data_IF_231635016545
#
_entry.id   IF_231635016545
#
_cell.length_a   1.000
_cell.length_b   1.000
_cell.length_c   1.000
_cell.angle_alpha   90.00
_cell.angle_beta   90.00
_cell.angle_gamma   90.00
#
_symmetry.space_group_name_H-M   'P 1'
#
loop_
_entity.id
_entity.type
_entity.pdbx_description
1 polymer ?
#
# COMPACT_ATOMS: atom_id res chain seq x y z
N UNK A 1 9.63 15.19 15.91
CA UNK A 1 9.62 15.60 14.31
C UNK A 1 9.06 15.06 13.39
N UNK A 2 8.09 16.25 12.19
CA UNK A 2 7.81 15.31 11.39
C UNK A 2 8.21 15.41 10.11
N UNK A 3 8.32 14.27 9.16
CA UNK A 3 8.65 14.36 7.66
C UNK A 3 7.79 14.24 6.84
N UNK A 4 7.00 14.37 5.93
CA UNK A 4 5.88 14.99 5.71
C UNK A 4 6.78 14.17 3.46
N UNK A 5 6.35 13.03 3.30
CA UNK A 5 6.78 12.53 2.24
C UNK A 5 5.54 13.04 0.76
N UNK A 6 5.95 13.70 0.63
CA UNK A 6 4.49 14.47 -0.35
C UNK A 6 4.90 14.41 -2.11
N UNK A 7 3.41 13.81 -2.80
CA UNK A 7 3.66 13.30 -4.51
C UNK A 7 2.60 12.30 -4.67
N UNK A 8 2.82 12.16 -6.02
CA UNK A 8 1.58 11.23 -6.67
C UNK A 8 1.97 9.81 -6.30
N UNK A 9 1.21 9.16 -6.71
CA UNK A 9 1.28 7.13 -6.60
C UNK A 9 2.38 7.19 -7.64
N UNK A 10 3.38 6.01 -7.06
CA UNK A 10 4.56 5.99 -7.91
C UNK A 10 5.79 6.73 -8.00
N UNK A 11 5.87 7.22 -6.85
CA UNK A 11 7.05 7.98 -6.23
C UNK A 11 8.00 7.81 -5.72
N UNK A 12 7.92 6.77 -5.23
CA UNK A 12 8.83 6.07 -4.16
C UNK A 12 9.02 6.82 -2.50
N UNK A 13 7.99 7.56 -2.22
CA UNK A 13 7.55 8.01 -0.95
C UNK A 13 7.63 7.74 0.48
N UNK A 14 7.30 6.36 0.45
CA UNK A 14 6.55 5.13 0.93
C UNK A 14 8.00 4.72 1.28
N UNK A 15 9.00 4.29 0.33
CA UNK A 15 9.80 3.43 0.48
C UNK A 15 10.69 4.52 1.08
N UNK A 16 10.65 5.37 1.29
CA UNK A 16 11.96 6.21 2.02
C UNK A 16 11.95 6.20 3.76
N UNK A 17 10.34 6.41 3.68
CA UNK A 17 9.91 6.05 5.03
C UNK A 17 10.02 4.76 5.98
N UNK A 18 10.40 3.61 4.87
CA UNK A 18 9.86 2.53 4.99
C UNK A 18 11.36 2.18 5.51
N UNK A 19 12.54 2.67 4.74
CA UNK A 19 13.76 2.66 4.99
C UNK A 19 14.21 3.00 6.20
N UNK A 20 13.61 4.49 6.66
CA UNK A 20 14.03 5.01 8.21
C UNK A 20 12.98 4.10 9.32
N UNK A 21 12.35 3.27 9.30
CA UNK A 21 11.14 2.83 10.10
C UNK A 21 12.42 1.13 10.27
N UNK A 22 12.71 0.72 8.93
CA UNK A 22 13.65 -0.82 9.10
C UNK A 22 14.80 -0.48 10.05
N UNK A 23 15.51 0.99 9.74
CA UNK A 23 16.42 1.39 10.17
C UNK A 23 16.95 1.24 12.13
N UNK A 24 15.38 1.37 12.26
CA UNK A 24 15.20 1.98 13.70
C UNK A 24 15.63 0.60 14.95
N UNK A 25 15.39 1.15 16.06
CA UNK A 25 15.34 0.12 16.91
C UNK A 25 14.02 -0.19 16.94
N UNK A 26 13.08 0.39 16.95
CA UNK A 26 11.41 0.38 17.27
C UNK A 26 10.76 1.76 16.79
N UNK A 27 9.41 1.08 16.25
CA UNK A 27 8.71 1.62 15.32
C UNK A 27 7.49 1.07 15.08
N UNK A 28 6.23 1.73 14.40
CA UNK A 28 5.29 1.16 13.75
C UNK A 28 4.79 2.39 12.35
N UNK A 29 4.48 0.79 11.17
CA UNK A 29 3.33 1.52 10.27
C UNK A 29 2.19 1.47 10.61
N UNK A 30 1.38 2.62 9.97
CA UNK A 30 0.11 2.56 10.06
C UNK A 30 -0.67 2.84 8.52
N UNK A 31 -1.38 2.66 8.61
CA UNK A 31 -2.00 2.86 6.62
C UNK A 31 -3.56 2.37 6.73
N UNK A 32 -3.95 2.53 5.89
CA UNK A 32 -5.23 2.61 5.99
C UNK A 32 -6.11 1.30 5.61
N UNK A 33 -5.23 0.01 4.66
CA UNK A 33 -6.05 -1.11 4.73
C UNK A 33 -5.01 -1.97 5.61
N UNK A 34 -5.70 -3.55 5.60
CA UNK A 34 -5.39 -4.29 6.59
C UNK A 34 -4.33 -5.75 5.25
N UNK A 35 -4.44 -5.50 4.09
CA UNK A 35 -3.50 -5.21 3.05
C UNK A 35 -2.06 -5.10 3.17
N UNK A 36 -2.12 -3.77 3.60
CA UNK A 36 -0.80 -2.98 3.06
C UNK A 36 -0.35 -3.28 4.42
N UNK A 37 -0.47 -3.66 5.70
CA UNK A 37 0.25 -3.77 6.77
C UNK A 37 0.81 -4.80 7.05
N UNK A 38 -0.58 -5.80 6.25
CA UNK A 38 0.30 -7.52 5.88
C UNK A 38 1.18 -7.54 5.09
N UNK A 39 1.59 -7.09 3.63
CA UNK A 39 2.73 -6.81 3.06
C UNK A 39 4.01 -5.72 3.90
N UNK A 40 3.68 -5.13 4.64
CA UNK A 40 5.03 -4.30 5.24
C UNK A 40 5.15 -5.46 6.55
N UNK A 41 4.42 -5.90 7.21
CA UNK A 41 4.77 -6.82 7.91
C UNK A 41 5.36 -8.07 7.34
N UNK A 42 4.74 -8.67 6.39
CA UNK A 42 5.79 -9.27 5.41
C UNK A 42 7.21 -8.92 5.21
N UNK A 43 7.04 -8.08 4.13
CA UNK A 43 8.37 -7.60 3.42
C UNK A 43 9.92 -6.63 4.58
N UNK A 44 9.27 -6.26 6.31
CA UNK A 44 10.21 -6.35 7.08
C UNK A 44 10.51 -7.63 7.58
N UNK A 45 9.73 -8.44 8.12
CA UNK A 45 10.28 -9.83 8.46
C UNK A 45 11.20 -10.72 7.39
N UNK A 46 10.92 -10.38 6.04
CA UNK A 46 11.65 -10.78 4.69
C UNK A 46 13.39 -10.08 5.35
N UNK A 47 13.44 -8.50 5.31
CA UNK A 47 14.65 -8.02 5.43
C UNK A 47 15.14 -8.25 7.05
N UNK A 48 14.70 -9.03 7.93
CA UNK A 48 14.85 -9.52 9.03
C UNK A 48 15.17 -8.49 10.33
N UNK A 49 13.75 -7.76 9.82
CA UNK A 49 13.68 -6.45 10.85
C UNK A 49 11.92 -7.30 11.93
N UNK A 50 12.18 -8.13 12.70
CA UNK A 50 11.00 -8.65 13.45
C UNK A 50 9.79 -7.39 13.47
N UNK A 51 8.59 -8.25 12.81
CA UNK A 51 7.49 -6.90 13.01
C UNK A 51 6.30 -7.73 13.07
N UNK A 52 5.74 -7.45 14.32
CA UNK A 52 4.14 -7.67 14.80
C UNK A 52 3.40 -7.07 13.54
N UNK A 53 2.44 -7.46 13.36
CA UNK A 53 0.56 -7.64 12.99
C UNK A 53 -0.56 -7.33 13.51
N UNK A 54 -0.99 -5.97 13.36
CA UNK A 54 -2.08 -5.88 13.89
C UNK A 54 -3.22 -5.03 12.96
N UNK A 55 -4.63 -5.59 12.91
CA UNK A 55 -5.30 -5.49 12.22
C UNK A 55 -6.49 -5.87 13.34
N UNK A 56 -7.94 -4.93 12.48
CA UNK A 56 -9.41 -5.16 13.17
C UNK A 56 -9.31 -6.80 12.91
N UNK A 57 -8.92 -7.75 12.27
CA UNK A 57 -9.42 -9.34 12.14
C UNK A 57 -8.10 -10.02 12.64
N UNK A 58 -6.91 -9.69 12.48
CA UNK A 58 -5.64 -10.46 12.83
C UNK A 58 -4.45 -9.84 13.91
N UNK A 59 -4.39 -10.73 14.86
CA UNK A 59 -2.96 -10.08 15.61
C UNK A 59 -1.93 -10.88 15.54
N UNK A 60 -0.84 -10.99 14.62
CA UNK A 60 0.22 -11.88 15.33
C UNK A 60 1.69 -11.16 15.62
N UNK A 61 1.79 -11.84 16.62
CA UNK A 61 2.94 -11.36 17.77
C UNK A 61 4.04 -12.10 18.15
N UNK A 62 5.16 -11.52 17.20
CA UNK A 62 6.79 -12.51 17.54
C UNK A 62 7.78 -12.40 18.19
N UNK A 63 8.22 -13.05 19.02
CA UNK A 63 8.99 -13.21 20.60
C UNK A 63 10.01 -11.89 19.90
N UNK A 64 9.93 -11.15 20.70
CA UNK A 64 11.18 -9.77 20.37
C UNK A 64 10.99 -8.47 19.39
N UNK A 65 9.62 -8.65 19.09
CA UNK A 65 9.35 -7.84 17.66
C UNK A 65 9.09 -6.26 18.47
N UNK A 66 10.00 -5.33 17.97
CA UNK A 66 9.96 -3.90 18.66
C UNK A 66 9.18 -3.13 17.01
N UNK A 67 8.97 -3.69 16.39
CA UNK A 67 8.44 -2.80 14.82
C UNK A 67 6.70 -3.84 15.07
N UNK A 68 5.98 -2.86 14.96
CA UNK A 68 4.31 -3.30 14.35
C UNK A 68 3.94 -2.64 12.88
N UNK A 69 3.47 -3.24 11.93
CA UNK A 69 2.54 -3.13 10.86
C UNK A 69 1.81 -2.90 11.40
N UNK A 70 0.37 -2.18 11.13
CA UNK A 70 -0.71 -2.30 11.47
C UNK A 70 -2.36 -1.68 10.57
N UNK A 71 -3.16 -1.15 10.53
CA UNK A 71 -4.34 -0.30 10.33
C UNK A 71 -4.32 0.84 11.31
N UNK A 72 -4.37 2.02 10.72
CA UNK A 72 -3.89 3.34 11.26
C UNK A 72 -5.20 3.26 12.76
N UNK A 73 -5.98 2.64 13.09
CA UNK A 73 -6.94 2.54 14.52
C UNK A 73 -6.33 1.95 15.26
N UNK A 74 -5.56 0.71 15.01
CA UNK A 74 -4.81 -0.03 15.77
C UNK A 74 -3.67 0.90 16.38
N UNK A 75 -2.88 1.59 16.32
CA UNK A 75 -1.56 2.44 16.47
C UNK A 75 -2.24 2.46 18.29
N UNK A 76 -1.18 2.11 18.88
CA UNK A 76 -1.19 2.14 20.33
C UNK A 76 -0.24 3.75 20.62
N UNK A 77 -0.49 4.41 21.59
CA UNK A 77 -0.23 5.79 21.71
C UNK A 77 0.64 5.85 22.71
N UNK A 78 0.28 4.73 23.28
CA UNK A 78 0.80 5.12 25.11
C UNK A 78 2.61 4.55 24.68
N UNK A 79 2.84 3.81 23.89
CA UNK A 79 3.94 3.42 23.72
C UNK A 79 4.89 3.78 22.55
N UNK A 80 6.00 4.39 23.38
CA UNK A 80 7.42 5.39 22.97
C UNK A 80 7.85 4.62 21.42
N UNK A 81 8.29 4.87 20.63
CA UNK A 81 8.79 5.09 19.34
C UNK A 81 9.81 5.11 18.94
N UNK A 82 10.85 4.65 18.01
CA UNK A 82 11.73 6.04 17.52
C UNK A 82 11.18 6.68 16.37
N UNK A 83 10.49 5.54 15.64
CA UNK A 83 10.24 5.74 13.95
C UNK A 83 8.42 5.58 14.13
N UNK A 84 7.66 6.65 13.37
CA UNK A 84 6.37 6.20 12.97
C UNK A 84 6.27 6.21 11.74
N UNK A 85 5.77 5.40 10.47
CA UNK A 85 5.16 5.97 8.91
C UNK A 85 3.78 5.88 8.97
N UNK A 86 3.22 6.83 8.97
CA UNK A 86 1.64 7.34 8.76
C UNK A 86 1.78 7.33 6.69
N UNK A 87 1.09 6.14 6.75
CA UNK A 87 0.95 5.68 4.96
C UNK A 87 -0.71 6.88 5.26
N UNK A 88 -0.65 6.88 3.52
CA UNK A 88 -2.20 7.85 2.98
C UNK A 88 -2.81 8.54 3.50
N UNK A 89 -1.87 10.12 3.96
CA UNK A 89 -2.53 10.75 5.15
C UNK A 89 -3.33 11.71 4.65
N UNK A 90 -3.93 11.63 3.58
CA UNK A 90 -5.29 12.41 2.85
C UNK A 90 -6.10 11.50 3.39
N UNK A 91 -6.08 10.64 3.63
CA UNK A 91 -7.33 10.10 4.54
C UNK A 91 -7.62 10.76 5.75
N UNK A 92 -7.31 11.64 6.33
CA UNK A 92 -7.25 12.39 7.16
C UNK A 92 -8.59 13.32 6.86
N UNK A 93 -9.13 13.80 5.94
CA UNK A 93 -10.30 14.27 5.48
C UNK A 93 -11.51 13.21 5.00
N UNK A 94 -11.44 11.93 5.43
CA UNK A 94 -12.64 11.11 5.52
C UNK A 94 -13.43 11.18 5.93
N UNK A 95 -14.97 11.46 5.96
CA UNK A 95 -15.50 11.66 6.85
C UNK A 95 -15.66 10.64 7.79
N UNK A 96 -15.98 9.14 7.66
CA UNK A 96 -16.09 8.50 8.47
C UNK A 96 -14.38 7.92 9.60
N UNK A 97 -13.37 7.82 8.71
CA UNK A 97 -12.57 7.62 9.45
C UNK A 97 -10.99 8.29 9.48
N UNK A 98 -11.34 9.38 9.05
CA UNK A 98 -10.01 10.42 9.24
C UNK A 98 -9.70 10.42 10.98
N UNK A 99 -10.31 10.21 11.89
CA UNK A 99 -10.34 10.85 13.08
C UNK A 99 -8.81 10.08 13.61
N UNK A 100 -9.06 8.96 13.00
CA UNK A 100 -8.06 8.09 12.80
C UNK A 100 -6.59 8.46 13.15
N UNK A 101 -6.08 8.90 11.66
CA UNK A 101 -4.79 10.23 11.20
C UNK A 101 -4.49 11.00 12.17
N UNK A 102 -5.75 11.86 12.80
CA UNK A 102 -5.69 13.13 13.57
C UNK A 102 -5.35 12.43 14.45
N UNK A 103 -5.82 11.56 15.53
CA UNK A 103 -5.58 11.00 16.77
C UNK A 103 -4.01 10.43 16.72
N UNK A 104 -3.40 9.75 15.45
CA UNK A 104 -2.16 9.20 15.58
C UNK A 104 -1.22 10.11 15.53
N UNK A 105 -1.46 11.41 14.87
CA UNK A 105 -0.62 12.57 13.94
C UNK A 105 -0.37 12.91 15.66
N UNK A 106 -1.47 13.71 16.47
CA UNK A 106 -1.40 14.27 17.88
C UNK A 106 -0.71 13.96 18.99
N UNK A 107 -0.92 12.26 19.29
CA UNK A 107 -0.88 11.54 20.13
C UNK A 107 0.23 11.01 20.47
N UNK A 108 0.53 10.43 19.13
CA UNK A 108 1.78 9.53 19.09
C UNK A 108 3.00 9.86 19.69
N UNK A 109 3.85 8.71 20.55
CA UNK A 109 4.83 9.17 21.07
C UNK A 109 6.52 8.58 20.42
N UNK A 110 6.91 9.46 18.98
CA UNK A 110 7.97 9.00 18.36
C UNK A 110 9.10 9.78 18.42
N UNK A 111 10.32 9.72 17.92
CA UNK A 111 11.28 10.41 17.98
C UNK A 111 11.38 11.10 16.49
N UNK A 112 10.60 10.30 15.83
CA UNK A 112 10.82 10.93 14.01
C UNK A 112 9.10 10.21 13.58
N UNK A 113 8.15 10.82 12.97
CA UNK A 113 6.61 10.59 12.35
C UNK A 113 7.12 10.97 10.76
N UNK A 114 7.25 10.22 10.11
CA UNK A 114 7.04 10.10 8.56
C UNK A 114 5.54 10.02 8.19
N UNK A 115 5.29 10.96 7.77
CA UNK A 115 4.35 11.30 7.03
C UNK A 115 3.57 11.00 5.16
N UNK A 116 3.28 10.05 4.65
CA UNK A 116 3.22 9.57 3.04
C UNK A 116 1.92 10.05 2.86
N UNK A 117 1.80 11.14 1.83
CA UNK A 117 0.50 11.13 1.23
C UNK A 117 0.35 12.73 -0.08
N UNK A 118 -0.73 12.42 -0.43
CA UNK A 118 -1.15 13.49 -1.44
C UNK A 118 -0.52 15.12 -0.88
N UNK A 119 -0.09 16.21 -2.30
CA UNK A 119 0.39 17.27 -1.96
C UNK A 119 -0.84 18.13 -0.93
N UNK A 120 -2.31 17.55 -1.07
CA UNK A 120 -3.00 18.49 -0.86
C UNK A 120 -3.38 18.15 1.04
N UNK A 121 -2.53 16.99 1.38
CA UNK A 121 -2.83 16.96 2.85
C UNK A 121 -1.45 18.38 3.36
N UNK A 122 -0.58 18.76 3.19
CA UNK A 122 0.30 18.94 3.51
C UNK A 122 0.14 20.28 4.45
N UNK A 123 -0.78 21.47 3.76
CA UNK A 123 -0.72 22.37 5.02
C UNK A 123 -1.92 21.75 5.92
N UNK A 124 -2.62 20.72 5.87
CA UNK A 124 -3.01 20.16 7.16
C UNK A 124 -2.19 19.90 8.22
N UNK A 125 -1.58 19.18 7.88
CA UNK A 125 -0.10 18.43 8.21
C UNK A 125 0.77 19.13 8.96
N UNK A 126 0.76 20.24 8.37
CA UNK A 126 1.65 21.13 9.03
C UNK A 126 0.81 21.95 10.04
N UNK A 127 -0.13 22.08 9.80
CA UNK A 127 -1.06 23.45 11.47
C UNK A 127 -1.14 22.42 12.21
N UNK A 128 -1.26 20.77 12.53
CA UNK A 128 -1.55 19.81 13.38
C UNK A 128 0.06 19.59 13.81
N UNK A 129 0.77 19.28 12.92
CA UNK A 129 2.50 19.23 13.82
C UNK A 129 2.56 20.60 14.45
N UNK A 130 2.44 21.70 14.15
CA UNK A 130 2.85 22.92 15.02
C UNK A 130 1.96 22.95 16.05
N UNK A 131 0.49 22.71 16.39
CA UNK A 131 -0.29 22.52 17.52
C UNK A 131 0.77 21.63 18.31
N UNK A 132 1.71 20.54 18.07
CA UNK A 132 2.16 19.67 18.75
C UNK A 132 3.66 20.81 19.43
N UNK A 133 3.88 21.51 18.66
CA UNK A 133 5.65 22.16 18.74
C UNK A 133 6.15 20.92 18.02
N UNK A 134 5.71 20.46 17.39
CA UNK A 134 6.86 19.71 16.36
C UNK A 134 7.45 20.32 15.10
N UNK A 135 8.91 20.45 14.63
CA UNK A 135 9.40 20.61 13.77
C UNK A 135 8.76 20.12 12.38
N UNK A 136 8.74 20.20 11.09
CA UNK A 136 8.17 19.66 9.93
C UNK A 136 9.79 19.94 9.01
N UNK A 137 10.20 18.82 8.51
CA UNK A 137 10.36 18.64 7.37
C UNK A 137 10.02 18.16 5.79
N UNK A 138 9.51 18.82 4.41
CA UNK A 138 9.16 18.20 3.80
C UNK A 138 9.79 17.68 2.86
N UNK A 139 9.31 16.61 1.90
CA UNK A 139 10.31 16.00 1.06
C UNK A 139 9.02 15.59 -0.33
N UNK A 140 9.39 16.46 -1.45
CA UNK A 140 8.53 16.20 -2.47
C UNK A 140 9.33 15.13 -3.74
N UNK A 141 8.37 14.73 -3.96
CA UNK A 141 8.23 13.37 -4.55
C UNK A 141 8.22 13.50 -6.35
N UNK A 142 8.33 13.27 -7.65
CA UNK A 142 7.49 13.32 -8.26
C UNK A 142 7.59 11.81 -9.27
N UNK A 143 6.88 11.64 -9.81
CA UNK A 143 6.11 9.92 -10.61
C UNK A 143 7.39 9.23 -11.00
N UNK A 144 8.00 8.56 -11.26
CA UNK A 144 8.99 7.62 -11.17
C UNK A 144 8.69 7.53 -13.00
N UNK A 145 7.06 6.72 -13.25
CA UNK A 145 6.89 6.39 -14.66
C UNK A 145 5.51 7.36 -15.17
N UNK A 146 5.86 7.97 -16.54
CA UNK A 146 4.59 9.15 -16.80
C UNK A 146 3.51 8.11 -16.83
N UNK A 147 2.07 8.57 -15.99
CA UNK A 147 0.92 8.13 -16.41
C UNK A 147 0.52 8.94 -18.03
N UNK A 148 0.16 8.16 -18.95
CA UNK A 148 -0.48 7.88 -20.06
C UNK A 148 -1.72 7.68 -19.98
N UNK A 149 -3.13 8.54 -20.34
CA UNK A 149 -4.05 8.64 -20.70
C UNK A 149 -4.33 8.06 -22.46
N UNK A 150 -4.79 7.20 -22.61
CA UNK A 150 -4.86 6.47 -24.35
C UNK A 150 -6.04 6.96 -25.18
N UNK A 151 -6.02 7.84 -26.05
CA UNK A 151 -7.04 8.30 -26.97
C UNK A 151 -8.23 7.59 -27.54
N UNK A 152 -8.12 5.78 -27.44
CA UNK A 152 -8.92 4.84 -27.64
C UNK A 152 -8.79 3.70 -26.81
N UNK A 153 -10.18 3.19 -26.23
CA UNK A 153 -10.07 1.99 -25.25
C UNK A 153 -9.06 1.26 -26.44
N UNK A 154 -9.09 0.61 -25.28
CA UNK A 154 -8.06 -0.91 -25.71
C UNK A 154 -9.24 -2.19 -26.15
N UNK A 155 -8.93 -2.80 -27.44
CA UNK A 155 -10.28 -4.03 -27.45
C UNK A 155 -9.43 -5.06 -26.58
N UNK A 156 -10.10 -6.20 -26.58
CA UNK A 156 -9.70 -7.41 -25.43
C UNK A 156 -8.75 -8.12 -26.06
N UNK A 157 -8.52 -8.23 -27.49
CA UNK A 157 -7.42 -9.49 -27.93
C UNK A 157 -6.17 -8.70 -27.73
N UNK A 158 -5.97 -7.13 -27.58
CA UNK A 158 -4.91 -6.48 -27.51
C UNK A 158 -3.96 -6.38 -26.06
N UNK A 159 -5.16 -6.88 -25.53
CA UNK A 159 -4.97 -7.19 -23.85
C UNK A 159 -3.65 -8.36 -23.72
N UNK A 160 -2.35 -7.77 -22.78
CA UNK A 160 -1.25 -8.40 -22.59
C UNK A 160 -0.97 -8.80 -20.99
N UNK A 161 0.12 -9.43 -21.19
CA UNK A 161 0.72 -9.63 -19.66
C UNK A 161 1.18 -8.00 -18.91
N UNK A 162 1.02 -8.05 -17.99
CA UNK A 162 1.15 -6.86 -16.87
C UNK A 162 0.12 -6.26 -17.29
N UNK A 163 -1.34 -6.46 -17.74
CA UNK A 163 -2.26 -5.32 -17.88
C UNK A 163 -3.57 -5.83 -16.80
N UNK A 164 -4.00 -4.70 -16.23
CA UNK A 164 -4.97 -4.37 -15.04
C UNK A 164 -6.36 -4.16 -15.76
N UNK A 165 -7.11 -4.82 -15.69
CA UNK A 165 -8.46 -4.48 -16.13
C UNK A 165 -9.50 -4.38 -15.09
N UNK A 166 -10.27 -3.02 -14.96
CA UNK A 166 -11.19 -2.63 -13.82
C UNK A 166 -12.47 -2.60 -14.56
N UNK A 167 -13.44 -3.09 -13.51
CA UNK A 167 -14.92 -2.92 -13.06
C UNK A 167 -15.46 -2.82 -12.15
N UNK A 168 -16.27 -2.26 -11.97
CA UNK A 168 -17.25 -1.96 -10.45
C UNK A 168 -18.68 -2.87 -10.34
N UNK A 169 -18.24 -4.33 -10.75
CA UNK A 169 -19.26 -5.13 -10.12
C UNK A 169 -18.88 -6.28 -10.80
N UNK A 170 -19.06 -7.31 -9.73
CA UNK A 170 -18.56 -8.91 -9.42
C UNK A 170 -19.03 -9.46 -11.17
N UNK A 171 -20.30 -9.35 -11.27
CA UNK A 171 -20.45 -10.22 -12.71
C UNK A 171 -19.96 -9.70 -13.85
N UNK A 172 -19.53 -7.94 -13.99
CA UNK A 172 -18.58 -7.99 -14.99
C UNK A 172 -16.84 -8.17 -15.18
N UNK A 173 -16.46 -8.49 -13.95
CA UNK A 173 -15.01 -9.29 -13.61
C UNK A 173 -15.19 -10.86 -13.91
N UNK A 174 -15.96 -11.16 -13.75
CA UNK A 174 -15.88 -12.57 -14.51
C UNK A 174 -15.76 -12.40 -15.70
N UNK A 175 -17.04 -11.90 -16.38
CA UNK A 175 -17.36 -11.70 -18.24
C UNK A 175 -16.00 -11.44 -18.60
N UNK A 176 -15.52 -9.78 -18.11
CA UNK A 176 -13.94 -10.09 -18.46
C UNK A 176 -13.02 -10.91 -18.41
N UNK A 177 -12.82 -11.15 -17.52
CA UNK A 177 -11.73 -12.93 -17.19
C UNK A 177 -12.39 -13.54 -18.20
N UNK A 178 -13.44 -14.03 -18.41
CA UNK A 178 -13.60 -15.10 -19.52
C UNK A 178 -13.82 -14.58 -20.90
N UNK A 179 -13.89 -13.53 -21.31
CA UNK A 179 -13.78 -12.97 -22.37
C UNK A 179 -12.50 -12.58 -22.62
N UNK A 180 -11.61 -12.22 -21.70
CA UNK A 180 -10.26 -12.20 -22.24
C UNK A 180 -9.27 -13.09 -22.12
N UNK A 181 -9.50 -14.61 -21.47
CA UNK A 181 -8.94 -15.77 -21.61
C UNK A 181 -9.81 -16.28 -22.97
N UNK A 182 -10.40 -16.03 -23.47
CA UNK A 182 -11.12 -16.48 -24.88
C UNK A 182 -10.74 -15.94 -25.83
N UNK A 183 -10.18 -14.58 -26.15
CA UNK A 183 -9.53 -13.84 -26.84
C UNK A 183 -7.91 -13.91 -26.97
N UNK A 184 -7.75 -13.96 -25.69
CA UNK A 184 -5.87 -13.87 -25.50
C UNK A 184 -5.67 -15.65 -24.70
N UNK A 185 -4.16 -15.65 -25.34
CA UNK A 185 -3.41 -17.10 -24.54
C UNK A 185 -2.97 -16.77 -22.84
N UNK A 186 -3.35 -15.54 -22.48
CA UNK A 186 -3.12 -14.85 -21.13
C UNK A 186 -4.56 -15.61 -20.19
N UNK A 187 -4.19 -16.34 -19.24
CA UNK A 187 -4.13 -16.66 -17.79
C UNK A 187 -4.54 -15.16 -16.82
N UNK A 188 -5.80 -14.81 -16.51
CA UNK A 188 -6.43 -13.90 -15.57
C UNK A 188 -6.63 -14.41 -14.15
N UNK A 189 -5.47 -13.40 -13.23
CA UNK A 189 -5.70 -13.44 -11.98
C UNK A 189 -7.03 -12.84 -11.48
N UNK A 190 -8.08 -12.77 -10.66
CA UNK A 190 -9.39 -11.56 -10.14
C UNK A 190 -9.55 -11.23 -8.82
N UNK A 191 -9.30 -10.00 -8.82
CA UNK A 191 -9.33 -9.37 -7.21
C UNK A 191 -10.58 -8.53 -7.29
N UNK A 192 -11.31 -8.78 -5.85
CA UNK A 192 -12.70 -7.84 -5.81
C UNK A 192 -12.30 -7.82 -4.32
N UNK A 193 -13.36 -6.98 -3.65
CA UNK A 193 -13.37 -6.46 -2.15
C UNK A 193 -13.59 -7.50 -1.14
N UNK A 194 -14.88 -8.15 -1.46
CA UNK A 194 -15.63 -9.26 -0.66
C UNK A 194 -14.79 -10.79 -1.18
N UNK A 195 -13.47 -10.64 -1.76
CA UNK A 195 -12.57 -12.36 -1.72
C UNK A 195 -12.09 -11.75 -0.41
N UNK A 196 -12.03 -13.04 0.30
CA UNK A 196 -11.14 -13.76 1.63
C UNK A 196 -10.04 -12.86 1.49
N UNK A 197 -8.96 -12.63 2.51
CA UNK A 197 -7.76 -12.09 2.62
C UNK A 197 -7.23 -13.32 2.17
N UNK A 198 -6.90 -14.32 2.35
CA UNK A 198 -6.31 -15.21 1.87
C UNK A 198 -6.19 -15.59 0.24
N UNK A 199 -7.39 -15.32 -0.55
CA UNK A 199 -7.65 -15.67 -1.70
C UNK A 199 -6.77 -14.98 -2.72
N UNK A 200 -7.44 -13.48 -1.94
CA UNK A 200 -6.93 -12.48 -2.40
C UNK A 200 -5.45 -12.10 -3.02
N UNK A 201 -4.83 -12.70 -1.79
CA UNK A 201 -3.39 -12.60 -1.55
C UNK A 201 -2.67 -13.71 -2.53
N UNK A 202 -3.22 -14.76 -2.59
CA UNK A 202 -3.11 -15.99 -3.73
C UNK A 202 -3.39 -15.26 -5.30
N UNK A 203 -4.36 -14.84 -5.32
CA UNK A 203 -4.45 -14.08 -6.86
C UNK A 203 -3.53 -13.37 -6.97
N UNK A 204 -3.27 -12.41 -6.31
CA UNK A 204 -1.79 -11.10 -6.51
C UNK A 204 -0.65 -12.24 -6.51
N UNK A 205 -0.49 -13.09 -5.80
CA UNK A 205 0.72 -13.82 -6.06
C UNK A 205 1.01 -14.61 -7.63
N UNK A 206 -0.12 -14.39 -8.03
CA UNK A 206 -0.51 -15.19 -9.41
C UNK A 206 -0.14 -13.92 -10.22
N UNK A 207 -0.17 -13.06 -10.43
CA UNK A 207 -0.15 -11.99 -11.39
C UNK A 207 1.29 -11.45 -10.82
N UNK A 208 1.99 -11.46 -9.82
CA UNK A 208 3.15 -10.94 -9.77
C UNK A 208 4.29 -12.15 -10.15
N UNK A 209 3.75 -13.01 -10.10
CA UNK A 209 5.20 -14.64 -10.53
C UNK A 209 4.94 -14.41 -11.77
N UNK A 210 4.21 -14.23 -13.02
CA UNK A 210 4.22 -14.01 -14.10
C UNK A 210 5.12 -13.11 -14.69
N UNK A 211 5.44 -12.04 -13.24
CA UNK A 211 6.86 -10.75 -14.17
C UNK A 211 8.04 -11.11 -13.67
N UNK A 212 8.64 -12.29 -13.31
CA UNK A 212 10.20 -12.69 -12.67
C UNK A 212 10.55 -13.32 -13.93
N UNK A 213 9.64 -13.04 -14.92
CA UNK A 213 10.70 -14.16 -16.23
C UNK A 213 10.78 -15.58 -16.37
N UNK A 214 11.19 -16.29 -15.10
CA UNK A 214 10.93 -18.11 -14.98
C UNK A 214 9.04 -18.25 -15.01
N UNK A 215 8.93 -17.80 -16.02
CA UNK A 215 7.14 -18.36 -16.09
C UNK A 215 6.82 -19.76 -16.19
N UNK A 216 6.79 -20.11 -14.43
CA UNK A 216 6.23 -21.38 -14.49
C UNK A 216 4.44 -21.34 -15.46
N UNK A 217 4.12 -22.72 -15.47
CA UNK A 217 2.68 -22.86 -16.40
C UNK A 217 1.35 -22.11 -15.82
N UNK A 218 1.69 -21.72 -14.21
CA UNK A 218 0.88 -21.22 -13.13
C UNK A 218 0.53 -19.69 -13.29
N UNK A 219 1.44 -18.87 -14.09
CA UNK A 219 1.30 -17.66 -13.59
C UNK A 219 0.10 -17.08 -14.35
N UNK A 220 -0.41 -16.10 -14.02
CA UNK A 220 -1.60 -15.14 -14.58
C UNK A 220 -0.90 -13.86 -15.03
N UNK A 221 -0.92 -13.69 -16.48
CA UNK A 221 -0.57 -12.44 -17.30
C UNK A 221 -1.61 -11.20 -16.43
N UNK A 222 -2.69 -11.60 -16.61
CA UNK A 222 -3.69 -10.28 -16.73
C UNK A 222 -4.24 -10.46 -15.53
N UNK A 223 -4.85 -9.32 -14.96
CA UNK A 223 -5.68 -8.66 -13.20
C UNK A 223 -6.90 -8.37 -13.93
N UNK A 224 -7.73 -8.96 -13.58
CA UNK A 224 -9.21 -8.13 -13.15
C UNK A 224 -9.60 -8.09 -12.37
N UNK A 225 -9.65 -6.62 -12.07
CA UNK A 225 -10.04 -6.08 -10.33
C UNK A 225 -11.16 -5.24 -10.07
N UNK A 226 -11.88 -5.21 -9.37
CA UNK A 226 -12.87 -3.98 -8.82
C UNK A 226 -12.04 -3.07 -8.35
N UNK A 227 -12.15 -1.89 -8.13
CA UNK A 227 -12.11 -0.74 -6.79
C UNK A 227 -10.93 -0.95 -5.96
N UNK A 228 -11.42 -1.94 -5.70
CA UNK A 228 -10.46 -2.87 -4.45
C UNK A 228 -8.45 -2.54 -5.12
N UNK A 229 -8.06 -2.56 -6.24
CA UNK A 229 -7.38 -2.63 -6.81
C UNK A 229 -6.36 -1.59 -6.14
N UNK A 230 -6.87 -0.34 -6.38
CA UNK A 230 -6.56 0.88 -5.66
C UNK A 230 -6.16 1.18 -4.12
N UNK A 231 -6.54 -0.13 -3.55
CA UNK A 231 -6.20 -0.53 -2.51
C UNK A 231 -4.84 -1.30 -1.91
N UNK A 232 -4.75 -2.27 -3.06
CA UNK A 232 -3.64 -3.84 -3.30
C UNK A 232 -2.75 -2.76 -4.08
N UNK A 233 -1.95 -1.77 -3.53
CA UNK A 233 -0.61 -1.58 -4.16
C UNK A 233 0.16 -2.62 -4.33
N UNK A 234 0.52 -4.01 -4.10
CA UNK A 234 0.95 -4.62 -3.56
C UNK A 234 0.94 -5.95 -5.03
N UNK A 235 -0.09 -5.45 -5.39
CA UNK A 235 -0.43 -6.39 -6.53
C UNK A 235 0.08 -6.32 -7.69
N UNK A 236 0.46 -4.93 -7.79
CA UNK A 236 1.07 -4.22 -8.99
C UNK A 236 2.54 -3.73 -8.50
N UNK A 237 3.27 -4.17 -7.81
CA UNK A 237 4.49 -3.81 -7.65
C UNK A 237 5.72 -4.50 -8.82
N UNK A 238 5.88 -2.83 -9.22
CA UNK A 238 7.19 -3.27 -10.39
C UNK A 238 8.44 -3.90 -9.80
N UNK A 239 9.09 -5.34 -9.58
CA UNK A 239 9.95 -5.48 -9.87
C UNK A 239 11.52 -4.69 -10.66
N UNK A 240 10.82 -3.72 -11.26
CA UNK A 240 11.67 -2.81 -11.91
C UNK A 240 12.16 -1.68 -11.13
N UNK A 241 12.42 -1.58 -9.82
CA UNK A 241 12.72 -0.52 -8.95
C UNK A 241 14.03 -1.35 -8.37
N UNK A 242 15.32 -1.76 -9.57
CA UNK A 242 16.41 -1.83 -9.38
C UNK A 242 16.89 -0.11 -9.51
N UNK A 243 18.36 0.40 -9.40
CA UNK A 243 18.72 1.41 -8.97
C UNK A 243 19.61 1.48 -10.44
#
# INVERSE_FOLDING_TARGET
MVHIHCGPTNSGKTHFALRALAAAESGVYCGPLRLLAWEIHERLNAQGVACNLATGQELLELPGAQHTACTVEMVQLERRMDVVVMDEVQMIAHADRGWAWSRVLLGVQAQEVHVCGSVDAVPLVRQLAALCGDEVREHRYERLTPLRVMDSRAPLPSIGRGDCVVAFSRRQLYALKAGIEAATPQKCSIIYGSLPPETRREQASLFNASDDGEGGEDGCGVLVASDAIGMCAAAVSPSTLQP
#
